data_IF_352883361182
#
_entry.id   IF_352883361182
#
_cell.length_a   1.000
_cell.length_b   1.000
_cell.length_c   1.000
_cell.angle_alpha   90.00
_cell.angle_beta   90.00
_cell.angle_gamma   90.00
#
_symmetry.space_group_name_H-M   'P 1'
#
loop_
_entity.id
_entity.type
_entity.pdbx_description
1 polymer ?
#
# COMPACT_ATOMS: atom_id res chain seq x y z
N UNK A 1 11.32 -1.95 -13.30
CA UNK A 1 9.95 -1.14 -13.34
C UNK A 1 10.22 0.65 -13.56
N UNK A 2 9.97 1.15 -13.90
CA UNK A 2 10.24 2.88 -13.64
C UNK A 2 9.20 3.39 -12.59
N UNK A 3 9.41 4.25 -12.23
CA UNK A 3 8.64 5.30 -11.25
C UNK A 3 7.02 5.65 -11.83
N UNK A 4 7.32 5.43 -13.56
CA UNK A 4 5.68 5.76 -13.96
C UNK A 4 4.97 4.60 -13.69
N UNK A 5 5.85 3.55 -14.36
CA UNK A 5 4.96 2.52 -14.48
C UNK A 5 4.04 2.37 -12.52
N UNK A 6 4.84 2.26 -12.05
CA UNK A 6 4.51 2.06 -10.34
C UNK A 6 3.27 3.33 -10.04
N UNK A 7 3.63 4.20 -10.69
CA UNK A 7 2.56 5.59 -10.64
C UNK A 7 0.85 5.16 -11.21
N UNK A 8 1.19 4.50 -12.14
CA UNK A 8 0.15 3.67 -12.31
C UNK A 8 -0.64 2.77 -12.48
N UNK A 9 0.17 1.53 -11.73
CA UNK A 9 0.07 0.21 -10.79
C UNK A 9 -0.79 0.18 -9.92
N UNK A 10 0.36 1.25 -8.79
CA UNK A 10 -0.72 1.48 -7.60
C UNK A 10 -1.58 2.41 -7.18
N UNK A 11 -2.61 2.52 -6.57
CA UNK A 11 -3.57 3.11 -6.25
C UNK A 11 -4.30 2.41 -5.00
N UNK A 12 -5.20 3.06 -3.83
CA UNK A 12 -5.56 2.66 -3.21
C UNK A 12 -6.30 1.11 -3.61
N UNK A 13 -6.93 1.01 -4.26
CA UNK A 13 -7.74 -0.70 -4.59
C UNK A 13 -6.96 -1.35 -4.65
N UNK A 14 -5.72 -1.13 -5.46
CA UNK A 14 -4.47 -1.72 -5.54
C UNK A 14 -3.93 -2.19 -4.14
N UNK A 15 -4.02 -1.81 -3.86
CA UNK A 15 -2.92 -1.80 -1.78
C UNK A 15 -4.36 -2.67 -1.29
N UNK A 16 -5.13 -2.44 -1.14
CA UNK A 16 -6.37 -2.88 -0.04
C UNK A 16 -6.55 -4.42 -0.96
N UNK A 17 -6.55 -4.65 -2.83
CA UNK A 17 -6.18 -5.66 -3.12
C UNK A 17 -4.70 -6.89 -2.48
N UNK A 18 -4.15 -6.25 -2.68
CA UNK A 18 -2.50 -6.98 -2.00
C UNK A 18 -3.06 -7.42 -0.93
N UNK A 19 -3.53 -6.45 0.26
CA UNK A 19 -3.22 -6.62 1.60
C UNK A 19 -4.82 -8.10 1.41
N UNK A 20 -5.25 -7.93 0.94
CA UNK A 20 -6.58 -8.97 1.00
C UNK A 20 -5.49 -10.42 0.77
N UNK A 21 -4.49 -10.44 -0.43
CA UNK A 21 -4.16 -11.43 -1.12
C UNK A 21 -3.16 -12.07 -0.21
N UNK A 22 -2.57 -10.81 0.98
CA UNK A 22 -1.33 -11.63 1.74
C UNK A 22 -1.94 -11.56 3.20
N UNK A 23 -3.63 -11.48 3.22
CA UNK A 23 -4.07 -11.15 4.98
C UNK A 23 -3.49 -10.48 5.88
N UNK A 24 -2.78 -9.52 5.33
CA UNK A 24 -2.63 -8.20 6.20
C UNK A 24 -3.87 -7.25 5.98
N UNK A 25 -3.75 -6.90 7.48
CA UNK A 25 -4.71 -5.82 8.25
C UNK A 25 -3.50 -4.54 8.36
N UNK A 26 -4.20 -3.52 8.76
CA UNK A 26 -4.03 -1.55 8.76
C UNK A 26 -2.84 -1.86 9.70
N UNK A 27 -3.13 -2.78 10.40
CA UNK A 27 -1.90 -2.83 11.67
C UNK A 27 -0.54 -3.18 11.45
N UNK A 28 -1.03 -3.86 10.21
CA UNK A 28 0.41 -4.53 9.59
C UNK A 28 1.03 -3.56 9.15
N UNK A 29 0.75 -2.78 8.59
CA UNK A 29 1.56 -1.69 7.64
C UNK A 29 1.77 -1.05 8.68
N UNK A 30 1.02 -0.49 9.78
CA UNK A 30 1.33 0.41 10.59
C UNK A 30 2.51 0.09 11.28
N UNK A 31 3.21 -0.85 11.72
CA UNK A 31 4.00 -1.90 12.53
C UNK A 31 5.25 -2.07 11.21
N UNK A 32 5.46 -2.04 10.20
CA UNK A 32 5.86 -2.40 9.06
C UNK A 32 6.61 -1.50 8.02
N UNK A 33 5.52 -0.57 7.97
CA UNK A 33 6.25 0.51 7.14
C UNK A 33 6.29 1.95 8.21
N UNK A 34 5.99 1.72 9.56
CA UNK A 34 6.18 2.97 10.38
C UNK A 34 5.21 4.02 10.11
N UNK A 35 3.97 3.49 9.64
CA UNK A 35 2.90 4.50 9.12
C UNK A 35 1.83 5.05 10.17
N UNK A 36 1.34 5.94 10.42
CA UNK A 36 0.47 6.38 11.16
C UNK A 36 -0.78 6.10 11.03
N UNK A 37 -1.55 5.54 11.65
CA UNK A 37 -3.07 4.70 11.98
C UNK A 37 -3.96 5.77 11.11
N UNK A 38 -3.67 6.89 11.53
CA UNK A 38 -4.65 8.54 10.98
C UNK A 38 -4.34 8.21 9.61
N UNK A 39 -3.24 8.42 9.55
CA UNK A 39 -2.64 8.01 7.90
C UNK A 39 -3.53 7.18 7.01
N UNK A 40 -3.23 6.03 7.38
CA UNK A 40 -4.13 4.92 6.98
C UNK A 40 -5.83 5.05 6.75
N UNK A 41 -6.17 5.44 7.77
CA UNK A 41 -7.69 5.86 8.23
C UNK A 41 -8.33 6.40 6.86
N UNK A 42 -7.08 8.08 6.60
CA UNK A 42 -7.45 8.94 5.62
C UNK A 42 -7.05 8.79 4.36
N UNK A 43 -5.76 7.44 4.22
CA UNK A 43 -5.54 7.07 2.60
C UNK A 43 -6.65 6.26 2.20
N UNK A 44 -7.52 5.40 3.21
CA UNK A 44 -8.44 4.85 2.56
C UNK A 44 -9.82 5.06 3.04
N UNK A 45 -9.94 6.53 3.21
CA UNK A 45 -11.19 7.18 3.08
C UNK A 45 -11.90 7.28 2.01
N UNK A 46 -13.10 7.42 2.37
CA UNK A 46 -14.10 7.82 0.39
C UNK A 46 -13.47 8.46 0.34
N UNK A 47 -13.65 8.53 -1.83
CA UNK A 47 -13.53 9.90 -2.40
C UNK A 47 -13.79 11.01 -1.85
N UNK A 48 -15.56 10.72 -1.68
CA UNK A 48 -16.23 12.24 -1.10
C UNK A 48 -15.75 12.76 0.40
N UNK A 49 -14.83 12.34 0.98
CA UNK A 49 -14.52 12.21 2.71
C UNK A 49 -13.47 13.77 2.27
N UNK A 50 -13.15 15.03 2.83
CA UNK A 50 -12.45 16.04 2.51
C UNK A 50 -11.24 15.99 2.99
N UNK A 51 -11.18 15.24 3.85
CA UNK A 51 -9.78 14.67 4.55
C UNK A 51 -8.97 13.65 4.01
N UNK A 52 -9.69 12.90 2.58
CA UNK A 52 -9.23 12.03 1.75
C UNK A 52 -7.41 12.42 1.87
N UNK A 53 -6.43 11.75 2.25
CA UNK A 53 -5.43 11.97 1.57
C UNK A 53 -4.77 11.25 0.24
N UNK A 54 -4.30 11.74 -1.19
CA UNK A 54 -3.79 10.87 -2.06
C UNK A 54 -2.59 10.33 -1.78
N UNK A 55 -2.38 9.15 -2.61
CA UNK A 55 -1.01 8.34 -2.56
C UNK A 55 -0.35 9.80 -3.62
N UNK A 56 1.41 9.87 -2.53
CA UNK A 56 2.38 10.79 -3.58
C UNK A 56 3.02 9.76 -3.99
N UNK A 57 3.97 10.20 -5.08
CA UNK A 57 4.91 9.30 -5.81
C UNK A 57 5.70 8.90 -5.01
N UNK A 58 5.82 9.23 -4.00
CA UNK A 58 7.16 8.53 -2.48
C UNK A 58 6.25 7.44 -1.71
N UNK A 59 5.07 7.51 -2.00
CA UNK A 59 4.04 6.37 -1.18
C UNK A 59 3.87 5.35 -2.05
N UNK A 60 3.85 5.48 -3.39
CA UNK A 60 3.54 4.82 -4.30
C UNK A 60 4.51 3.67 -4.94
N UNK A 61 5.60 4.61 -4.46
CA UNK A 61 6.70 3.34 -4.09
C UNK A 61 6.68 2.28 -3.35
N UNK A 62 6.85 3.01 -2.53
CA UNK A 62 6.52 2.36 -0.72
C UNK A 62 5.74 1.16 -0.92
N UNK A 63 4.91 1.67 -1.04
CA UNK A 63 4.29 0.64 -1.05
C UNK A 63 4.28 -0.87 -2.64
N UNK A 64 4.23 -0.41 -3.68
CA UNK A 64 5.37 -1.27 -4.59
C UNK A 64 6.16 -2.07 -3.83
N UNK A 65 6.89 -1.62 -3.57
CA UNK A 65 8.55 -2.22 -3.53
C UNK A 65 7.81 -3.10 -1.99
N UNK A 66 7.05 -2.83 -0.65
CA UNK A 66 7.09 -3.56 0.28
C UNK A 66 6.09 -4.68 -0.38
N UNK A 67 4.95 -4.97 -1.55
CA UNK A 67 4.36 -5.92 -2.06
C UNK A 67 5.17 -6.73 -3.03
N UNK A 68 6.12 -5.85 -3.54
CA UNK A 68 6.64 -7.29 -4.05
C UNK A 68 7.48 -7.69 -3.35
N UNK A 69 8.12 -7.29 -2.10
CA UNK A 69 9.13 -7.98 -0.79
C UNK A 69 8.27 -8.79 -0.77
N UNK A 70 7.31 -9.01 -0.17
CA UNK A 70 6.02 -9.91 0.02
C UNK A 70 5.73 -10.72 -1.17
N UNK A 71 5.63 -10.66 -2.33
CA UNK A 71 5.07 -11.26 -3.25
C UNK A 71 6.60 -12.44 -3.34
N UNK A 72 7.90 -12.30 -3.71
CA UNK A 72 8.99 -12.50 -3.74
C UNK A 72 9.53 -13.51 -2.19
N UNK A 73 9.16 -13.15 -1.24
CA UNK A 73 9.59 -14.21 0.26
C UNK A 73 8.56 -15.31 0.08
N UNK A 74 7.18 -15.08 -0.54
CA UNK A 74 6.18 -16.20 -0.91
C UNK A 74 6.36 -17.40 -1.50
N UNK A 75 7.42 -16.80 -2.94
CA UNK A 75 7.83 -17.57 -3.74
C UNK A 75 9.31 -18.30 -3.17
N UNK A 76 10.03 -17.69 -2.46
CA UNK A 76 11.40 -18.73 -2.07
C UNK A 76 10.69 -19.25 -1.23
N UNK A 77 9.88 -18.88 0.04
CA UNK A 77 9.53 -20.04 0.96
C UNK A 77 8.51 -20.71 0.45
N UNK A 78 8.97 -22.37 0.84
CA UNK A 78 8.16 -23.69 0.60
C UNK A 78 6.89 -23.58 1.68
#
# INVERSE_FOLDING_TARGET
MDYTEIEQVVSDEWIIAKMQEFGLKRKDLTQELGLDKSYLSLLFAKADNPRKIHLTKAMKGLFYYYFRTKDLENKITP
#
